data_IF_799018169181
#
_entry.id   IF_799018169181
#
_cell.length_a   1.000
_cell.length_b   1.000
_cell.length_c   1.000
_cell.angle_alpha   90.00
_cell.angle_beta   90.00
_cell.angle_gamma   90.00
#
_symmetry.space_group_name_H-M   'P 1'
#
loop_
_entity.id
_entity.type
_entity.pdbx_description
1 polymer ?
#
# COMPACT_ATOMS: atom_id res chain seq x y z
N UNK A 1 14.96 -14.29 -22.41
CA UNK A 1 13.65 -13.20 -21.86
C UNK A 1 13.21 -12.69 -23.03
N UNK A 2 13.99 -12.21 -24.30
CA UNK A 2 13.81 -11.72 -25.27
C UNK A 2 12.33 -12.33 -25.85
N UNK A 3 11.70 -11.13 -25.77
CA UNK A 3 9.72 -11.28 -26.48
C UNK A 3 8.91 -12.56 -25.63
N UNK A 4 9.37 -12.64 -24.11
CA UNK A 4 8.43 -13.26 -23.64
C UNK A 4 6.98 -12.37 -23.16
N UNK A 5 5.64 -13.46 -23.25
CA UNK A 5 4.42 -12.96 -23.48
C UNK A 5 4.33 -13.26 -21.82
N UNK A 6 4.45 -11.37 -21.19
CA UNK A 6 3.73 -11.88 -19.45
C UNK A 6 2.66 -10.68 -18.89
N UNK A 7 2.01 -11.73 -18.41
CA UNK A 7 0.94 -10.76 -17.70
C UNK A 7 1.03 -10.65 -16.36
N UNK A 8 0.29 -9.46 -16.30
CA UNK A 8 0.03 -8.36 -14.51
C UNK A 8 -0.87 -8.03 -14.05
N UNK A 9 -1.35 -8.83 -13.82
CA UNK A 9 -2.74 -8.74 -12.52
C UNK A 9 -2.50 -7.34 -11.92
N UNK A 10 -2.78 -6.02 -11.91
CA UNK A 10 -3.11 -4.83 -11.45
C UNK A 10 -2.19 -3.44 -11.57
N UNK A 11 -3.26 -3.13 -11.57
CA UNK A 11 -2.38 -0.93 -12.08
C UNK A 11 -1.93 -0.27 -11.13
N UNK A 12 -1.43 -0.56 -10.02
CA UNK A 12 -1.41 0.63 -9.01
C UNK A 12 0.17 0.76 -9.06
N UNK A 13 0.62 0.10 -8.00
CA UNK A 13 2.63 0.94 -7.81
C UNK A 13 3.18 -0.27 -8.52
N UNK A 14 2.92 -1.48 -7.46
CA UNK A 14 3.80 -2.85 -7.98
C UNK A 14 3.60 -3.00 -9.53
N UNK A 15 2.85 -3.52 -10.26
CA UNK A 15 2.39 -3.51 -11.77
C UNK A 15 3.15 -2.79 -12.55
N UNK A 16 3.14 -1.89 -12.57
CA UNK A 16 3.26 -1.17 -13.34
C UNK A 16 4.90 -0.67 -13.06
N UNK A 17 5.59 -0.30 -12.43
CA UNK A 17 6.94 -0.65 -11.62
C UNK A 17 7.64 -2.10 -12.34
N UNK A 18 6.73 -3.09 -11.95
CA UNK A 18 7.45 -4.26 -12.89
C UNK A 18 7.37 -3.97 -14.40
N UNK A 19 6.14 -3.64 -14.69
CA UNK A 19 5.96 -3.88 -16.22
C UNK A 19 7.52 -2.66 -17.15
N UNK A 20 7.68 -2.12 -16.30
CA UNK A 20 8.90 -0.69 -16.39
C UNK A 20 10.16 -1.48 -16.95
N UNK A 21 10.01 -2.25 -15.75
CA UNK A 21 11.65 -2.62 -16.28
C UNK A 21 11.64 -4.36 -16.98
N UNK A 22 10.78 -4.83 -16.90
CA UNK A 22 10.61 -6.01 -18.15
C UNK A 22 10.30 -5.56 -19.42
N UNK A 23 9.50 -4.49 -19.46
CA UNK A 23 9.42 -3.80 -21.17
C UNK A 23 10.97 -3.16 -21.52
N UNK A 24 11.43 -3.05 -20.73
CA UNK A 24 13.54 -2.80 -21.27
C UNK A 24 14.00 -3.42 -21.20
N UNK A 25 13.72 -4.83 -20.62
CA UNK A 25 14.40 -6.33 -21.00
C UNK A 25 13.88 -6.98 -21.85
N UNK A 26 13.14 -6.43 -22.78
CA UNK A 26 12.55 -6.78 -24.09
C UNK A 26 11.49 -7.94 -23.73
N UNK A 27 10.80 -7.78 -23.04
CA UNK A 27 9.49 -8.59 -22.71
C UNK A 27 8.30 -8.06 -23.57
N UNK A 28 7.11 -8.82 -23.67
CA UNK A 28 6.22 -8.32 -24.05
C UNK A 28 5.12 -8.28 -22.69
N UNK A 29 4.67 -6.94 -22.19
CA UNK A 29 4.23 -6.82 -21.04
C UNK A 29 2.74 -6.61 -21.55
N UNK A 30 1.79 -7.11 -20.94
CA UNK A 30 -0.06 -6.99 -20.77
C UNK A 30 0.05 -6.66 -19.02
N UNK A 31 -0.77 -5.32 -18.89
CA UNK A 31 -1.16 -5.11 -17.65
C UNK A 31 -2.35 -5.02 -17.68
N UNK A 32 -3.34 -5.92 -16.99
CA UNK A 32 -4.58 -6.34 -16.55
C UNK A 32 -5.35 -5.67 -15.54
N UNK A 33 -5.97 -4.41 -15.39
CA UNK A 33 -6.83 -3.90 -14.35
C UNK A 33 -8.29 -3.80 -14.16
N UNK A 34 -8.75 -4.09 -13.24
CA UNK A 34 -10.26 -4.24 -12.71
C UNK A 34 -11.01 -3.20 -13.19
N UNK A 35 -10.37 -1.48 -12.85
CA UNK A 35 -10.44 -0.19 -12.68
C UNK A 35 -10.88 0.07 -14.20
N UNK A 36 -11.63 0.99 -14.34
CA UNK A 36 -11.89 1.69 -15.92
C UNK A 36 -10.93 2.54 -16.19
N UNK A 37 -9.78 2.57 -15.32
CA UNK A 37 -8.59 3.53 -15.24
C UNK A 37 -7.53 3.34 -14.10
N UNK A 38 -6.69 4.45 -14.41
CA UNK A 38 -5.90 4.48 -13.00
C UNK A 38 -7.05 5.00 -11.68
N UNK A 39 -7.06 4.52 -10.78
CA UNK A 39 -7.93 4.86 -9.54
C UNK A 39 -7.19 6.29 -9.19
N UNK A 40 -8.29 7.42 -9.42
CA UNK A 40 -8.12 8.80 -8.26
C UNK A 40 -8.15 8.44 -6.79
N UNK A 41 -7.45 9.70 -6.15
CA UNK A 41 -7.28 9.88 -5.04
C UNK A 41 -6.01 8.43 -4.19
N UNK A 42 -6.49 8.36 -2.85
CA UNK A 42 -5.86 7.82 -2.07
C UNK A 42 -4.72 8.18 -1.00
N UNK A 43 -4.69 7.38 -0.27
CA UNK A 43 -3.88 7.88 0.76
C UNK A 43 -2.22 8.49 0.46
N UNK A 44 -1.45 9.18 1.67
CA UNK A 44 -0.16 9.44 1.40
C UNK A 44 0.37 8.29 1.63
N UNK A 45 1.35 7.88 0.81
CA UNK A 45 2.42 7.04 0.52
C UNK A 45 3.65 7.60 0.81
N UNK A 46 4.76 6.64 1.72
CA UNK A 46 6.06 6.69 1.59
C UNK A 46 7.05 5.36 0.58
N UNK A 47 8.20 6.36 0.15
CA UNK A 47 9.14 6.03 -0.41
C UNK A 47 9.71 5.86 0.71
N UNK A 48 11.05 4.60 1.08
CA UNK A 48 12.05 5.28 1.88
C UNK A 48 13.31 4.09 1.24
N UNK A 49 14.11 4.12 1.71
CA UNK A 49 14.88 3.82 2.16
C UNK A 49 15.72 3.39 0.65
N UNK A 50 16.43 1.85 0.25
CA UNK A 50 16.13 1.10 -1.33
C UNK A 50 15.61 1.59 -2.19
N UNK A 51 14.14 1.61 -1.69
CA UNK A 51 13.11 2.18 -3.17
C UNK A 51 13.34 3.53 -3.43
N UNK A 52 14.36 4.83 -3.06
CA UNK A 52 14.59 5.84 -3.36
C UNK A 52 15.17 5.39 -4.60
N UNK A 53 16.48 5.22 -4.46
CA UNK A 53 17.15 4.15 -5.65
C UNK A 53 17.13 3.94 -6.61
N UNK A 54 15.29 2.51 -6.48
CA UNK A 54 14.91 2.24 -7.29
C UNK A 54 14.20 3.14 -8.20
N UNK A 55 13.66 4.49 -7.57
CA UNK A 55 12.63 5.44 -8.45
C UNK A 55 13.91 6.36 -8.32
N UNK A 56 15.25 6.50 -8.78
CA UNK A 56 16.15 6.93 -9.05
C UNK A 56 16.33 6.19 -11.00
N UNK A 57 16.77 5.10 -10.47
CA UNK A 57 16.99 4.46 -11.26
C UNK A 57 15.48 4.19 -12.52
N UNK A 58 14.50 4.50 -12.11
CA UNK A 58 13.42 4.70 -12.92
C UNK A 58 13.30 5.81 -13.48
N UNK A 59 14.08 6.94 -13.43
CA UNK A 59 14.28 8.38 -13.19
C UNK A 59 12.89 9.05 -13.02
N UNK A 60 12.25 8.55 -12.31
CA UNK A 60 11.16 9.31 -11.85
C UNK A 60 11.32 10.24 -10.36
N UNK A 61 12.27 9.96 -9.51
CA UNK A 61 13.07 10.50 -8.18
C UNK A 61 12.47 11.92 -7.99
N UNK A 62 13.06 12.62 -9.27
CA UNK A 62 13.12 13.83 -9.23
C UNK A 62 11.60 15.07 -9.69
N UNK A 63 10.49 14.12 -10.20
CA UNK A 63 9.17 14.25 -10.38
C UNK A 63 8.57 13.50 -8.94
N UNK A 64 9.11 12.86 -8.35
CA UNK A 64 8.15 12.30 -6.94
C UNK A 64 8.61 13.07 -5.85
N UNK A 65 9.70 13.93 -5.89
CA UNK A 65 10.07 15.18 -4.99
C UNK A 65 9.21 16.52 -5.03
N UNK A 66 9.35 16.68 -6.26
CA UNK A 66 8.20 17.53 -6.47
C UNK A 66 7.11 18.01 -6.40
N UNK A 67 5.88 16.50 -6.37
CA UNK A 67 4.56 15.85 -5.98
C UNK A 67 4.76 15.88 -4.54
N UNK A 68 5.72 15.65 -4.28
CA UNK A 68 5.72 15.33 -2.35
C UNK A 68 5.04 16.22 -1.62
N UNK A 69 4.15 15.44 -0.38
CA UNK A 69 3.35 16.40 0.05
C UNK A 69 4.14 17.10 1.16
N UNK A 70 3.53 18.18 1.14
CA UNK A 70 4.63 19.35 1.93
C UNK A 70 4.19 19.42 3.64
N UNK A 71 3.92 18.54 4.30
CA UNK A 71 3.13 18.86 5.46
C UNK A 71 4.71 19.00 6.25
N UNK A 72 3.91 20.06 7.48
CA UNK A 72 4.90 21.07 8.41
C UNK A 72 4.41 20.39 9.72
N UNK A 73 3.76 19.51 9.94
CA UNK A 73 4.05 19.00 11.28
C UNK A 73 2.35 18.62 11.72
N UNK A 74 2.39 18.38 12.57
CA UNK A 74 1.13 17.38 13.40
C UNK A 74 0.49 17.79 14.71
N UNK A 75 -0.62 17.80 15.31
CA UNK A 75 -1.21 17.99 16.46
C UNK A 75 -2.22 16.81 16.60
N UNK A 76 -2.18 16.27 17.78
CA UNK A 76 -3.24 15.69 18.39
C UNK A 76 -4.01 16.38 19.39
N UNK A 77 -5.24 16.28 18.88
CA UNK A 77 -6.64 16.76 20.10
C UNK A 77 -7.64 16.07 20.83
N UNK A 78 -7.86 16.68 22.11
CA UNK A 78 -9.08 16.13 22.63
C UNK A 78 -10.41 15.88 22.14
N UNK A 79 -11.45 15.53 22.29
CA UNK A 79 -12.68 15.50 21.93
C UNK A 79 -13.23 17.02 21.60
N UNK A 80 -12.54 18.08 22.37
CA UNK A 80 -13.24 19.12 22.26
C UNK A 80 -12.98 20.07 21.19
N UNK A 81 -11.30 19.62 20.39
CA UNK A 81 -10.66 19.69 19.55
C UNK A 81 -9.16 20.73 20.38
N UNK A 82 -9.33 20.77 21.74
CA UNK A 82 -8.33 21.42 22.54
C UNK A 82 -6.61 20.48 22.46
N UNK A 83 -5.62 21.34 22.10
CA UNK A 83 -4.11 20.49 21.67
C UNK A 83 -4.01 19.89 22.66
N UNK A 84 -3.65 18.51 22.41
CA UNK A 84 -2.81 18.06 23.77
C UNK A 84 -1.50 17.84 23.17
N UNK A 85 -0.92 17.53 22.16
CA UNK A 85 0.46 18.01 21.75
C UNK A 85 0.69 18.34 20.02
N UNK A 86 1.56 18.78 20.10
CA UNK A 86 2.19 19.59 18.63
C UNK A 86 3.42 19.34 18.53
N UNK A 87 3.99 19.23 17.08
CA UNK A 87 5.07 18.37 16.80
C UNK A 87 4.83 19.69 15.24
N UNK A 88 6.16 19.87 15.02
CA UNK A 88 6.52 20.61 13.93
C UNK A 88 7.58 19.85 13.12
N UNK A 89 9.00 19.18 13.99
CA UNK A 89 9.67 18.11 13.77
C UNK A 89 9.66 16.60 12.93
N UNK A 90 7.98 15.93 12.96
CA UNK A 90 7.24 14.49 12.52
C UNK A 90 5.73 14.86 11.97
N UNK A 91 5.56 14.26 11.35
CA UNK A 91 4.44 13.63 10.80
C UNK A 91 3.71 12.39 11.33
N UNK A 92 2.67 12.12 11.27
CA UNK A 92 1.50 10.85 11.60
C UNK A 92 1.91 10.22 10.55
N UNK A 93 1.76 10.39 9.26
CA UNK A 93 2.02 9.48 7.85
C UNK A 93 3.51 9.22 7.48
N UNK A 94 4.25 10.34 7.41
CA UNK A 94 5.62 10.40 6.78
C UNK A 94 6.91 10.17 8.15
N UNK A 95 6.49 10.18 9.19
CA UNK A 95 7.78 9.86 10.73
C UNK A 95 8.20 11.38 10.59
N UNK A 96 9.31 11.44 10.64
CA UNK A 96 10.37 12.77 10.79
C UNK A 96 10.18 13.84 9.54
N UNK A 97 10.11 15.19 9.65
CA UNK A 97 10.44 15.92 8.46
C UNK A 97 11.53 15.82 8.01
N UNK A 98 12.63 15.76 8.43
CA UNK A 98 13.70 16.46 7.96
C UNK A 98 14.49 14.89 7.90
N UNK A 99 14.31 14.27 6.86
CA UNK A 99 14.41 13.07 6.29
C UNK A 99 14.74 13.28 4.86
N UNK A 100 15.16 11.74 4.24
CA UNK A 100 15.34 11.69 2.74
C UNK A 100 14.13 11.01 2.02
N UNK A 101 13.11 10.31 2.54
CA UNK A 101 12.27 9.68 2.31
C UNK A 101 11.19 10.72 1.66
N UNK A 102 10.32 10.41 0.57
CA UNK A 102 9.29 11.05 -0.23
C UNK A 102 8.03 10.60 0.33
N UNK A 103 7.30 10.91 1.22
CA UNK A 103 5.70 11.09 0.97
C UNK A 103 4.98 11.58 0.02
N UNK A 104 4.45 11.20 -0.69
CA UNK A 104 3.39 11.27 -1.85
C UNK A 104 2.33 11.08 -2.13
N UNK A 105 1.35 11.46 -2.87
CA UNK A 105 0.10 10.83 -3.02
C UNK A 105 0.34 9.74 -3.91
N UNK A 106 -0.69 8.46 -3.60
CA UNK A 106 -0.77 7.45 -4.24
C UNK A 106 -0.92 7.29 -5.75
N UNK A 107 -1.76 7.99 -6.09
CA UNK A 107 -2.01 8.56 -7.92
C UNK A 107 -1.37 9.29 -8.52
N UNK A 108 -0.76 10.03 -7.49
CA UNK A 108 0.37 10.92 -8.30
C UNK A 108 1.75 10.10 -8.35
N UNK A 109 2.25 9.04 -8.10
CA UNK A 109 2.93 7.78 -8.16
C UNK A 109 2.53 7.03 -8.95
N UNK A 110 1.23 6.11 -9.19
CA UNK A 110 0.67 5.97 -10.05
C UNK A 110 0.81 6.44 -11.82
N UNK A 111 -0.01 7.60 -11.31
CA UNK A 111 0.48 8.47 -13.00
C UNK A 111 1.75 8.73 -12.97
N UNK A 112 2.63 8.68 -12.14
CA UNK A 112 4.24 8.75 -12.74
C UNK A 112 4.69 7.48 -13.61
N UNK A 113 4.59 6.21 -12.66
CA UNK A 113 4.78 5.51 -13.51
C UNK A 113 3.77 5.06 -14.52
N UNK A 114 2.73 5.22 -14.05
CA UNK A 114 1.91 4.79 -15.71
C UNK A 114 2.59 5.82 -16.69
N UNK A 115 2.94 7.10 -16.71
CA UNK A 115 3.80 8.30 -17.73
C UNK A 115 4.69 7.08 -18.63
N UNK A 116 5.18 6.50 -17.69
CA UNK A 116 6.91 6.10 -18.44
C UNK A 116 6.62 4.49 -18.87
N UNK A 117 5.40 4.16 -18.70
CA UNK A 117 5.61 2.62 -19.23
C UNK A 117 4.37 2.71 -20.12
N UNK A 118 3.08 3.66 -20.47
CA UNK A 118 1.99 3.50 -21.24
C UNK A 118 2.39 3.47 -22.85
N UNK A 119 3.75 3.80 -23.53
CA UNK A 119 3.84 3.33 -25.03
C UNK A 119 4.79 2.10 -25.71
N UNK A 120 4.80 1.66 -23.82
CA UNK A 120 5.79 0.05 -24.41
C UNK A 120 5.07 -1.11 -23.77
N UNK A 121 3.81 -1.15 -23.02
CA UNK A 121 2.82 -1.57 -21.98
C UNK A 121 1.28 -1.97 -22.48
N UNK A 122 1.18 -3.09 -23.11
CA UNK A 122 -0.83 -3.06 -23.15
C UNK A 122 -1.41 -3.31 -21.79
N UNK A 123 -1.93 -2.07 -21.64
CA UNK A 123 -3.06 -1.68 -21.01
C UNK A 123 -4.38 -2.69 -21.09
N UNK A 124 -4.67 -3.17 -20.63
CA UNK A 124 -6.48 -3.66 -20.08
C UNK A 124 -6.72 -3.30 -18.74
N UNK A 125 -7.50 -2.17 -19.27
CA UNK A 125 -8.59 -1.70 -18.07
C UNK A 125 -10.09 -2.27 -17.78
N UNK A 126 -10.84 -2.15 -17.08
CA UNK A 126 -11.92 -2.24 -16.99
C UNK A 126 -12.08 -4.18 -17.02
N UNK A 127 -11.15 -5.03 -16.76
CA UNK A 127 -11.22 -6.36 -16.93
C UNK A 127 -10.46 -7.00 -15.82
N UNK A 128 -10.49 -8.21 -15.77
CA UNK A 128 -9.68 -8.83 -14.63
C UNK A 128 -9.72 -10.49 -15.09
N UNK A 129 -8.53 -11.30 -14.10
CA UNK A 129 -8.31 -12.83 -14.56
C UNK A 129 -9.53 -13.58 -13.62
N UNK A 130 -10.36 -14.25 -14.66
CA UNK A 130 -11.67 -14.92 -14.03
C UNK A 130 -11.15 -16.37 -14.22
N UNK A 131 -10.13 -17.26 -15.05
CA UNK A 131 -9.40 -18.23 -14.92
C UNK A 131 -7.95 -18.19 -15.13
N UNK A 132 -7.28 -19.06 -14.64
CA UNK A 132 -5.72 -19.27 -14.51
C UNK A 132 -5.90 -20.65 -14.29
N UNK A 133 -4.88 -21.45 -15.72
CA UNK A 133 -4.10 -22.76 -15.79
C UNK A 133 -3.16 -22.78 -16.28
N UNK A 134 -2.11 -23.84 -15.70
CA UNK A 134 -0.94 -23.62 -16.53
C UNK A 134 -0.09 -25.02 -16.60
N UNK A 135 0.75 -25.16 -17.85
CA UNK A 135 1.38 -26.38 -18.09
C UNK A 135 2.71 -26.29 -18.25
N UNK A 136 4.01 -27.21 -18.74
CA UNK A 136 4.72 -27.05 -18.50
C UNK A 136 5.63 -25.55 -19.68
N UNK A 137 5.11 -25.19 -20.86
CA UNK A 137 5.13 -24.01 -21.96
C UNK A 137 4.46 -22.53 -21.25
N UNK A 138 3.24 -22.94 -21.06
CA UNK A 138 2.60 -21.30 -21.05
C UNK A 138 1.56 -21.76 -19.90
N UNK A 139 1.12 -20.38 -19.75
CA UNK A 139 -0.13 -20.11 -18.98
C UNK A 139 -1.47 -19.22 -19.56
N UNK A 140 -2.20 -20.12 -19.37
CA UNK A 140 -3.67 -19.88 -19.99
C UNK A 140 -4.69 -19.38 -19.31
N UNK A 141 -5.00 -17.96 -19.66
CA UNK A 141 -5.75 -17.27 -19.31
C UNK A 141 -7.10 -16.80 -19.62
N UNK A 142 -8.77 -16.80 -18.88
CA UNK A 142 -9.76 -16.00 -19.22
C UNK A 142 -9.85 -14.75 -18.88
N UNK A 143 -10.05 -14.05 -19.34
CA UNK A 143 -10.71 -12.68 -18.74
C UNK A 143 -12.02 -12.61 -18.76
N UNK A 144 -12.89 -11.53 -17.75
CA UNK A 144 -14.23 -11.33 -17.74
C UNK A 144 -14.73 -10.88 -18.99
N UNK A 145 -13.86 -10.03 -19.09
CA UNK A 145 -14.38 -9.46 -20.90
C UNK A 145 -13.51 -9.76 -22.33
N UNK A 146 -12.58 -9.79 -21.62
CA UNK A 146 -11.44 -9.76 -22.97
C UNK A 146 -11.54 -11.27 -23.37
N UNK A 147 -10.97 -11.42 -24.58
CA UNK A 147 -10.56 -13.11 -25.20
C UNK A 147 -9.74 -13.25 -24.65
N UNK A 148 -9.86 -14.98 -24.43
CA UNK A 148 -8.55 -15.87 -23.67
C UNK A 148 -7.13 -15.55 -24.94
N UNK A 149 -6.44 -15.34 -23.53
CA UNK A 149 -5.22 -15.39 -24.06
C UNK A 149 -3.87 -15.99 -23.15
N UNK A 150 -2.70 -16.26 -23.87
CA UNK A 150 -1.66 -17.23 -22.95
C UNK A 150 -0.48 -16.17 -23.03
N UNK A 151 0.38 -16.69 -22.17
CA UNK A 151 1.62 -16.23 -21.46
C UNK A 151 2.41 -17.07 -21.48
N UNK A 152 3.96 -16.73 -21.35
CA UNK A 152 5.21 -17.56 -20.82
C UNK A 152 4.93 -17.58 -19.48
N UNK A 153 4.61 -15.99 -18.55
CA UNK A 153 4.83 -15.43 -16.98
C UNK A 153 3.12 -15.17 -16.81
N UNK A 154 2.84 -15.40 -15.35
CA UNK A 154 1.20 -14.59 -14.91
C UNK A 154 2.41 -14.04 -13.40
N UNK A 155 2.18 -12.52 -13.15
CA UNK A 155 2.29 -12.10 -12.19
C UNK A 155 1.21 -11.21 -11.14
N UNK A 156 0.54 -11.89 -10.13
CA UNK A 156 -0.09 -10.97 -9.52
C UNK A 156 0.15 -10.22 -8.28
N UNK A 157 -0.19 -8.47 -8.54
CA UNK A 157 0.34 -7.78 -8.50
C UNK A 157 -0.97 -6.84 -8.28
N UNK A 158 -1.69 -7.35 -7.70
CA UNK A 158 -3.11 -7.46 -7.55
C UNK A 158 -3.87 -7.10 -6.18
N UNK A 159 -2.42 -6.82 -5.11
CA UNK A 159 -2.87 -6.13 -3.56
C UNK A 159 -3.63 -6.96 -2.99
N UNK A 160 -4.12 -6.88 -1.53
CA UNK A 160 -4.25 -7.50 -0.22
C UNK A 160 -5.30 -8.77 -0.89
N UNK A 161 -6.48 -8.20 -1.77
CA UNK A 161 -7.45 -9.41 -1.78
C UNK A 161 -6.88 -9.56 -3.11
N UNK A 162 -5.97 -10.75 -3.77
CA UNK A 162 -5.39 -10.72 -4.94
C UNK A 162 -6.02 -12.03 -5.31
N UNK A 163 -6.83 -11.78 -6.54
CA UNK A 163 -7.23 -12.93 -7.61
C UNK A 163 -6.66 -13.88 -7.96
N UNK A 164 -5.11 -13.56 -8.34
CA UNK A 164 -4.12 -14.27 -8.75
C UNK A 164 -3.63 -15.43 -7.64
N UNK A 165 -3.48 -14.75 -6.18
CA UNK A 165 -3.11 -15.33 -5.13
C UNK A 165 -3.95 -17.04 -5.17
N UNK A 166 -5.67 -16.37 -5.31
CA UNK A 166 -6.50 -17.29 -4.89
C UNK A 166 -6.80 -17.76 -6.20
N UNK A 167 -6.74 -17.63 -7.41
CA UNK A 167 -6.51 -18.96 -8.17
C UNK A 167 -5.40 -19.61 -8.73
N UNK A 168 -4.03 -19.46 -8.20
CA UNK A 168 -3.02 -20.12 -8.29
C UNK A 168 -2.50 -20.97 -6.98
N UNK A 169 -2.93 -20.57 -5.69
CA UNK A 169 -2.24 -20.76 -4.43
C UNK A 169 -3.59 -21.36 -3.28
N UNK A 170 -4.55 -20.85 -3.67
CA UNK A 170 -5.86 -21.50 -2.71
C UNK A 170 -6.37 -20.03 -2.45
N UNK A 171 -7.04 -20.58 -1.42
CA UNK A 171 -8.18 -19.31 -0.51
C UNK A 171 -7.09 -18.05 -0.11
N UNK A 172 -8.26 -17.44 0.29
CA UNK A 172 -7.52 -16.53 1.20
C UNK A 172 -6.92 -16.15 2.24
N UNK A 173 -8.21 -17.26 3.48
CA UNK A 173 -8.10 -16.84 4.47
C UNK A 173 -6.84 -18.07 5.23
N UNK A 174 -6.57 -18.98 3.94
CA UNK A 174 -4.96 -19.28 4.33
C UNK A 174 -3.95 -18.83 4.50
N UNK A 175 -3.82 -17.20 4.32
CA UNK A 175 -2.88 -16.70 3.98
C UNK A 175 -3.09 -15.20 4.80
N UNK A 176 -4.07 -14.77 4.94
CA UNK A 176 -4.45 -13.18 5.43
C UNK A 176 -4.52 -13.19 6.51
N UNK A 177 -3.41 -12.65 7.63
CA UNK A 177 -3.41 -12.53 8.90
C UNK A 177 -4.02 -11.45 9.66
N UNK A 178 -5.16 -11.68 9.71
CA UNK A 178 -5.77 -9.95 11.07
C UNK A 178 -5.17 -9.50 11.47
N UNK A 179 -4.68 -8.43 11.89
CA UNK A 179 -4.19 -7.66 12.76
C UNK A 179 -5.34 -6.33 13.86
N UNK A 180 -6.44 -6.87 14.02
CA UNK A 180 -7.02 -6.28 14.77
C UNK A 180 -7.42 -5.21 15.43
N UNK A 181 -7.67 -4.63 13.63
CA UNK A 181 -8.48 -3.46 13.34
C UNK A 181 -8.72 -3.25 11.99
N UNK A 182 -8.99 -1.93 11.58
CA UNK A 182 -10.07 -1.72 10.18
C UNK A 182 -9.44 -0.03 10.00
N UNK A 183 -9.45 0.40 8.61
CA UNK A 183 -9.27 1.40 8.08
C UNK A 183 -10.26 1.97 7.05
N UNK A 184 -10.71 3.01 7.04
CA UNK A 184 -11.57 3.78 6.42
C UNK A 184 -10.75 5.05 6.07
N UNK A 185 -10.86 4.98 4.64
CA UNK A 185 -10.31 6.45 4.31
C UNK A 185 -10.91 7.39 2.86
N UNK A 186 -10.69 8.77 2.52
CA UNK A 186 -11.53 9.06 1.53
C UNK A 186 -11.01 11.17 1.63
N UNK A 187 -11.56 11.35 0.33
CA UNK A 187 -10.84 12.74 -0.02
C UNK A 187 -12.06 13.80 1.08
N UNK A 188 -12.19 15.15 1.47
CA UNK A 188 -13.16 15.88 1.84
C UNK A 188 -12.41 17.50 1.19
N UNK A 189 -13.20 18.48 0.82
CA UNK A 189 -12.92 19.41 1.06
C UNK A 189 -12.18 19.65 2.15
N UNK A 190 -10.91 20.96 2.16
CA UNK A 190 -10.69 21.33 3.55
C UNK A 190 -11.07 21.95 4.30
N UNK A 191 -12.12 21.31 5.19
CA UNK A 191 -13.21 21.41 6.22
C UNK A 191 -12.31 22.07 7.01
N UNK A 192 -11.61 21.79 8.07
CA UNK A 192 -10.57 22.33 8.84
C UNK A 192 -9.88 23.14 8.44
N UNK A 193 -9.70 24.08 7.46
CA UNK A 193 -8.78 25.30 6.81
C UNK A 193 -7.12 24.74 7.59
N UNK A 194 -7.14 23.39 7.26
CA UNK A 194 -5.33 22.99 7.37
C UNK A 194 -4.37 23.69 6.71
N UNK A 195 -3.27 24.21 7.39
CA UNK A 195 -2.41 24.94 5.94
C UNK A 195 -1.05 23.50 6.34
N UNK A 196 -0.87 22.79 5.50
CA UNK A 196 0.48 21.44 5.74
C UNK A 196 0.49 21.18 6.46
N UNK A 197 -0.89 20.44 7.30
CA UNK A 197 -0.84 20.10 8.71
C UNK A 197 -1.52 18.86 8.94
N UNK A 198 -1.29 18.08 10.35
CA UNK A 198 -2.06 16.89 10.47
C UNK A 198 -2.75 16.73 11.39
N UNK A 199 -3.96 16.84 11.82
CA UNK A 199 -4.93 16.36 12.99
C UNK A 199 -5.19 15.33 13.61
N UNK A 200 -4.81 15.06 14.33
CA UNK A 200 -5.17 13.51 14.61
C UNK A 200 -6.00 13.59 16.47
N UNK A 201 -6.94 12.34 16.32
CA UNK A 201 -8.44 12.28 17.77
C UNK A 201 -8.41 11.05 17.68
N UNK A 202 -8.64 10.94 19.13
CA UNK A 202 -8.21 9.26 19.22
C UNK A 202 -9.75 9.59 20.65
N UNK A 203 -10.06 8.44 20.42
CA UNK A 203 -11.53 8.36 21.73
C UNK A 203 -11.74 7.09 21.59
N UNK A 204 -11.25 6.26 22.84
CA UNK A 204 -11.89 4.94 23.08
C UNK A 204 -11.16 3.97 21.78
N UNK A 205 -11.88 3.25 21.34
CA UNK A 205 -11.54 2.18 20.56
C UNK A 205 -11.35 2.89 18.64
N UNK A 206 -11.60 4.07 18.68
CA UNK A 206 -11.61 4.70 17.70
C UNK A 206 -10.91 5.95 17.27
N UNK A 207 -10.18 6.32 16.29
CA UNK A 207 -9.36 7.29 15.93
C UNK A 207 -9.41 7.60 14.43
N UNK A 208 -9.36 8.98 14.40
CA UNK A 208 -9.19 9.54 13.19
C UNK A 208 -8.02 10.33 13.02
N UNK A 209 -7.77 10.74 11.39
CA UNK A 209 -6.70 11.86 11.37
C UNK A 209 -7.06 12.67 10.01
N UNK A 210 -7.12 13.59 9.91
CA UNK A 210 -7.49 14.49 8.93
C UNK A 210 -5.82 15.23 8.29
N UNK A 211 -5.80 15.26 7.09
CA UNK A 211 -4.24 15.77 6.42
C UNK A 211 -4.85 16.58 5.50
N UNK A 212 -4.18 17.81 5.47
CA UNK A 212 -4.43 18.60 4.26
C UNK A 212 -3.29 18.20 3.08
N UNK A 213 -3.89 18.67 2.26
CA UNK A 213 -3.38 17.74 0.84
C UNK A 213 -3.55 18.63 -0.53
N UNK A 214 -2.66 18.71 -1.54
CA UNK A 214 -2.50 19.39 -3.40
C UNK A 214 -2.93 20.63 -2.35
N UNK A 215 -1.65 21.69 -1.91
CA UNK A 215 -1.75 22.62 -1.70
C UNK A 215 -2.54 23.20 -0.86
N UNK A 216 -3.62 22.66 0.36
CA UNK A 216 -4.63 22.69 1.00
C UNK A 216 -5.60 22.85 0.26
N UNK A 217 -6.36 22.22 -0.77
CA UNK A 217 -7.30 22.07 -1.66
C UNK A 217 -8.42 21.00 -0.83
N UNK A 218 -7.55 20.19 -0.45
CA UNK A 218 -8.07 19.48 -0.21
C UNK A 218 -7.76 18.38 1.48
N UNK A 219 -8.65 17.52 2.42
CA UNK A 219 -7.89 16.47 3.04
C UNK A 219 -7.96 15.31 2.61
N UNK A 220 -6.88 14.53 3.38
CA UNK A 220 -7.04 12.91 3.36
C UNK A 220 -7.87 13.04 4.93
N UNK A 221 -9.18 11.88 5.08
CA UNK A 221 -9.38 11.36 6.17
C UNK A 221 -8.73 10.13 6.48
N UNK A 222 -8.60 9.60 7.58
CA UNK A 222 -7.63 7.94 7.93
C UNK A 222 -9.08 7.68 9.06
N UNK A 223 -9.74 6.99 9.43
CA UNK A 223 -10.79 6.32 9.88
C UNK A 223 -10.35 5.35 10.30
N UNK A 224 -9.90 5.16 11.82
CA UNK A 224 -9.57 3.51 12.26
C UNK A 224 -10.33 3.40 13.72
N UNK A 225 -10.16 2.01 13.61
CA UNK A 225 -11.36 1.09 14.68
C UNK A 225 -10.54 -0.13 14.95
N UNK A 226 -10.39 -0.73 16.36
CA UNK A 226 -10.07 -1.96 16.62
C UNK A 226 -11.26 -2.60 16.60
N UNK A 227 -11.18 -3.82 16.11
CA UNK A 227 -11.92 -5.23 16.27
C UNK A 227 -10.79 -6.41 16.08
N UNK A 228 -11.08 -6.89 17.14
CA UNK A 228 -9.94 -8.43 17.18
C UNK A 228 -10.23 -9.26 16.22
N UNK A 229 -11.69 -9.66 16.48
CA UNK A 229 -12.01 -10.64 15.39
C UNK A 229 -12.62 -10.22 13.62
N UNK A 230 -12.38 -10.55 12.71
CA UNK A 230 -12.36 -10.42 11.83
C UNK A 230 -14.14 -10.41 11.50
N UNK A 231 -14.29 -9.18 10.19
CA UNK A 231 -15.53 -9.03 10.36
C UNK A 231 -16.02 -9.94 8.96
N UNK A 232 -17.27 -10.13 9.06
CA UNK A 232 -18.06 -10.56 8.06
C UNK A 232 -18.13 -9.52 6.97
N UNK A 233 -17.97 -9.20 5.58
CA UNK A 233 -18.56 -8.13 4.99
C UNK A 233 -17.78 -8.09 3.66
N UNK A 234 -18.39 -7.98 2.71
CA UNK A 234 -17.98 -8.37 1.12
C UNK A 234 -17.18 -6.68 0.90
N UNK A 235 -15.76 -6.83 0.79
CA UNK A 235 -15.03 -5.98 0.39
C UNK A 235 -15.75 -5.67 -0.45
N UNK A 236 -16.13 -5.09 -1.72
CA UNK A 236 -17.00 -4.74 -2.51
C UNK A 236 -18.19 -3.99 -2.31
N UNK A 237 -18.29 -4.26 -1.36
CA UNK A 237 -19.97 -3.41 -0.99
C UNK A 237 -19.63 -2.33 -0.23
N UNK A 238 -19.46 -1.04 -1.10
CA UNK A 238 -18.74 -0.10 -0.36
C UNK A 238 -19.80 0.71 -0.49
N UNK A 239 -21.08 0.46 0.20
CA UNK A 239 -22.56 1.03 0.70
C UNK A 239 -22.20 0.14 2.31
N UNK A 240 -22.40 -0.67 2.20
CA UNK A 240 -22.45 -1.60 3.67
C UNK A 240 -20.83 -1.17 4.36
N UNK A 241 -19.83 -1.05 3.29
CA UNK A 241 -18.55 -0.45 4.48
C UNK A 241 -18.80 1.19 4.98
N UNK A 242 -19.20 1.77 4.56
CA UNK A 242 -19.10 3.25 4.63
C UNK A 242 -20.30 3.58 5.85
N UNK A 243 -21.79 2.42 5.57
CA UNK A 243 -22.37 2.22 7.00
C UNK A 243 -21.81 1.97 8.21
N UNK A 244 -21.18 0.42 7.98
CA UNK A 244 -20.02 0.13 8.94
C UNK A 244 -19.31 0.99 9.59
N UNK A 245 -18.53 1.78 8.94
CA UNK A 245 -18.02 3.00 9.51
C UNK A 245 -18.43 4.15 10.06
N UNK A 246 -19.58 4.71 9.41
CA UNK A 246 -20.47 5.76 10.27
C UNK A 246 -21.27 5.11 11.57
N UNK A 247 -21.03 4.04 11.83
CA UNK A 247 -22.01 3.01 12.91
C UNK A 247 -20.80 3.15 13.86
N UNK A 248 -19.37 2.75 13.60
CA UNK A 248 -18.48 3.00 14.86
C UNK A 248 -18.20 4.07 15.31
N UNK A 249 -18.43 4.95 14.22
CA UNK A 249 -17.63 6.72 14.03
C UNK A 249 -19.55 7.33 15.35
N UNK A 250 -20.13 7.04 15.31
CA UNK A 250 -21.52 7.84 15.80
C UNK A 250 -21.25 8.34 17.12
N UNK A 251 -20.15 7.74 17.77
CA UNK A 251 -20.15 8.81 19.01
C UNK A 251 -19.07 9.42 19.05
N UNK A 252 -18.09 9.58 18.21
CA UNK A 252 -16.72 10.04 18.30
C UNK A 252 -16.71 11.63 18.74
N UNK A 253 -15.75 12.08 19.50
CA UNK A 253 -15.65 13.07 19.04
C UNK A 253 -15.02 13.90 18.36
N UNK A 254 -14.39 15.66 18.65
CA UNK A 254 -13.74 16.16 17.40
C UNK A 254 -14.58 16.69 16.43
N UNK A 255 -14.10 17.12 15.31
CA UNK A 255 -14.44 17.09 14.01
C UNK A 255 -15.13 16.09 13.14
N UNK A 256 -14.89 14.43 13.60
CA UNK A 256 -14.91 13.27 12.94
C UNK A 256 -16.49 12.93 12.56
N UNK A 257 -17.59 13.62 13.06
CA UNK A 257 -18.85 13.40 12.97
C UNK A 257 -18.98 14.30 11.17
N UNK A 258 -18.71 15.39 11.81
CA UNK A 258 -18.24 16.15 10.18
C UNK A 258 -17.91 15.77 9.38
N UNK A 259 -16.75 14.98 9.00
CA UNK A 259 -15.75 14.32 7.98
C UNK A 259 -16.64 13.18 7.76
N UNK A 260 -17.53 12.19 8.20
CA UNK A 260 -18.19 11.51 8.59
C UNK A 260 -19.66 12.00 6.97
N UNK A 261 -19.81 13.19 7.23
CA UNK A 261 -20.85 13.76 6.04
C UNK A 261 -20.17 14.03 4.54
N UNK A 262 -19.00 14.09 4.36
CA UNK A 262 -18.01 14.24 3.14
C UNK A 262 -18.27 12.52 2.89
N UNK A 263 -18.03 11.76 3.50
CA UNK A 263 -17.47 10.30 3.21
C UNK A 263 -18.43 9.68 2.21
N UNK A 264 -19.74 10.07 2.50
CA UNK A 264 -20.95 9.37 1.51
C UNK A 264 -20.71 9.75 -0.28
N UNK A 265 -20.58 11.01 -0.34
CA UNK A 265 -20.11 11.68 -1.54
C UNK A 265 -18.68 11.82 -2.14
N UNK A 266 -17.34 10.90 -1.47
CA UNK A 266 -16.35 10.98 -1.47
C UNK A 266 -16.29 10.01 -2.90
N UNK A 267 -14.84 10.39 -3.99
CA UNK A 267 -15.08 10.12 -5.21
C UNK A 267 -14.31 8.68 -4.88
N UNK A 268 -13.58 8.68 -3.60
CA UNK A 268 -12.35 7.53 -3.48
C UNK A 268 -12.28 6.74 -2.40
N UNK A 269 -13.71 6.52 -1.99
CA UNK A 269 -13.44 5.87 -0.56
C UNK A 269 -12.72 4.39 -0.66
N UNK A 270 -12.24 4.09 -0.12
CA UNK A 270 -10.94 2.78 0.48
C UNK A 270 -11.99 2.50 2.15
N UNK A 271 -12.10 1.19 2.28
CA UNK A 271 -12.23 0.40 3.62
C UNK A 271 -11.28 -0.71 3.19
N UNK A 272 -10.62 -1.28 4.67
CA UNK A 272 -9.92 -2.54 4.48
C UNK A 272 -9.36 -3.05 5.69
N UNK A 273 -9.03 -4.25 6.47
CA UNK A 273 -8.90 -4.61 7.35
C UNK A 273 -6.98 -4.37 7.40
N UNK A 274 -6.36 -3.91 8.79
CA UNK A 274 -5.05 -3.92 9.40
C UNK A 274 -4.70 -5.41 9.04
N UNK A 275 -4.02 -5.71 7.74
CA UNK A 275 -3.42 -7.58 7.69
C UNK A 275 -2.45 -7.43 7.16
N UNK A 276 -1.96 -8.84 7.33
CA UNK A 276 -0.75 -9.21 6.96
C UNK A 276 -1.02 -10.38 5.41
N UNK A 277 -0.56 -10.43 4.25
CA UNK A 277 -0.11 -11.93 3.45
C UNK A 277 1.02 -12.87 3.79
N UNK A 278 0.77 -13.58 4.66
CA UNK A 278 1.93 -14.66 4.57
C UNK A 278 1.85 -16.03 4.31
N UNK A 279 3.10 -16.06 3.08
CA UNK A 279 3.01 -17.26 2.66
C UNK A 279 4.78 -17.88 2.53
N UNK A 280 4.50 -19.36 2.43
CA UNK A 280 5.50 -20.08 2.44
C UNK A 280 6.55 -19.84 1.45
N UNK A 281 6.20 -19.95 0.01
CA UNK A 281 6.59 -19.40 -1.35
C UNK A 281 5.68 -18.12 -2.00
N UNK A 282 6.22 -17.52 -2.47
CA UNK A 282 5.45 -16.28 -3.32
C UNK A 282 5.37 -16.74 -4.87
N UNK A 283 5.63 -18.06 -5.25
CA UNK A 283 5.61 -18.59 -6.53
C UNK A 283 5.09 -19.58 -6.59
N UNK A 284 4.40 -20.26 -8.01
CA UNK A 284 3.98 -22.14 -8.22
C UNK A 284 4.07 -21.94 -9.27
N UNK A 285 5.16 -23.03 -10.33
CA UNK A 285 5.32 -22.80 -11.81
C UNK A 285 5.16 -21.59 -12.20
N UNK A 286 4.84 -21.50 -12.72
CA UNK A 286 4.98 -19.98 -13.96
C UNK A 286 3.90 -18.72 -13.18
N UNK A 287 3.52 -18.94 -12.38
CA UNK A 287 2.99 -17.83 -11.73
C UNK A 287 3.90 -17.15 -10.08
N UNK A 288 3.97 -16.10 -10.51
CA UNK A 288 4.26 -15.27 -9.07
C UNK A 288 4.01 -14.02 -8.91
N UNK A 289 3.81 -14.06 -7.22
CA UNK A 289 2.97 -12.67 -6.33
C UNK A 289 4.47 -11.74 -6.52
N UNK A 290 3.57 -10.49 -6.10
CA UNK A 290 4.69 -8.97 -5.84
C UNK A 290 3.92 -8.34 -5.37
N UNK A 291 4.40 -7.54 -4.41
CA UNK A 291 3.81 -6.48 -3.46
C UNK A 291 2.96 -7.42 -2.52
N UNK A 292 1.63 -6.37 -2.18
CA UNK A 292 0.49 -6.86 -1.56
C UNK A 292 0.45 -8.22 -1.81
N UNK A 293 -0.17 -8.81 -2.89
CA UNK A 293 -0.27 -9.99 -3.08
C UNK A 293 0.38 -11.09 -2.24
N UNK A 294 2.01 -11.27 -2.24
CA UNK A 294 2.74 -12.32 -1.80
C UNK A 294 2.77 -11.87 -0.67
N UNK A 295 3.45 -10.92 -0.04
CA UNK A 295 3.37 -10.41 1.07
C UNK A 295 3.11 -8.91 1.71
N UNK A 296 1.93 -8.79 1.49
CA UNK A 296 1.60 -6.99 2.36
C UNK A 296 2.08 -7.74 3.36
N UNK A 297 3.02 -6.40 4.31
CA UNK A 297 3.42 -6.25 5.47
C UNK A 297 2.25 -5.21 6.41
N UNK A 298 1.18 -4.98 6.06
CA UNK A 298 -0.04 -4.28 6.55
C UNK A 298 0.52 -2.69 6.22
N UNK A 299 -0.49 -1.40 6.33
CA UNK A 299 -0.31 -0.09 6.10
C UNK A 299 0.24 -0.09 7.17
N UNK A 300 0.10 -0.63 8.57
CA UNK A 300 0.72 -0.10 9.74
C UNK A 300 2.62 0.15 9.81
N UNK A 301 3.16 -0.86 8.67
CA UNK A 301 4.25 -0.26 8.38
C UNK A 301 4.78 0.87 7.53
N UNK A 302 3.95 1.19 6.91
CA UNK A 302 4.51 2.53 6.00
C UNK A 302 5.56 1.71 4.63
N UNK A 303 5.57 0.55 4.48
CA UNK A 303 6.52 0.22 3.79
C UNK A 303 5.82 -0.45 2.44
N UNK A 304 4.37 -0.52 2.36
CA UNK A 304 3.83 -1.40 1.43
C UNK A 304 4.62 -0.77 0.16
N UNK A 305 4.62 0.05 -0.33
CA UNK A 305 5.07 0.81 -1.57
C UNK A 305 6.77 0.92 -1.84
N UNK A 306 7.07 0.99 -0.94
CA UNK A 306 8.73 0.64 -0.81
C UNK A 306 8.86 -0.53 -1.42
N UNK A 307 8.26 -1.57 -0.26
CA UNK A 307 8.15 -2.97 -0.73
C UNK A 307 7.87 -3.22 -2.59
N UNK A 308 7.12 -2.79 -3.08
CA UNK A 308 6.27 -2.87 -4.08
C UNK A 308 7.25 -2.39 -4.98
N UNK A 309 8.16 -1.17 -4.69
CA UNK A 309 9.25 -0.79 -6.15
C UNK A 309 10.44 -1.95 -5.76
N UNK A 310 10.78 -2.08 -4.86
CA UNK A 310 11.94 -3.01 -4.71
C UNK A 310 11.55 -4.27 -5.08
N UNK A 311 10.72 -4.59 -4.76
CA UNK A 311 10.03 -6.38 -5.25
C UNK A 311 10.01 -6.52 -6.82
N UNK A 312 9.48 -5.13 -7.55
CA UNK A 312 9.44 -5.36 -9.01
C UNK A 312 10.88 -5.23 -9.54
N UNK A 313 11.63 -4.25 -9.21
CA UNK A 313 13.52 -4.49 -9.71
C UNK A 313 14.00 -5.76 -9.44
N UNK A 314 13.77 -6.27 -8.64
CA UNK A 314 14.46 -7.24 -7.33
C UNK A 314 13.80 -8.55 -8.79
N UNK A 315 12.36 -8.68 -8.42
CA UNK A 315 11.89 -9.78 -9.48
C UNK A 315 12.30 -9.28 -10.99
N UNK A 316 12.39 -8.84 -11.50
CA UNK A 316 12.77 -8.22 -12.87
C UNK A 316 14.27 -8.66 -13.13
N UNK A 317 14.88 -8.27 -12.34
CA UNK A 317 16.58 -8.33 -12.33
C UNK A 317 16.93 -9.91 -12.64
N UNK A 318 16.80 -10.67 -11.45
CA UNK A 318 16.54 -11.75 -10.98
C UNK A 318 16.14 -12.46 -12.80
N UNK A 319 14.63 -12.34 -13.02
CA UNK A 319 14.34 -12.73 -14.61
C UNK A 319 15.36 -12.30 -15.65
N UNK A 320 15.74 -11.45 -15.57
CA UNK A 320 16.92 -11.07 -16.83
C UNK A 320 18.57 -12.18 -16.12
N UNK A 321 18.91 -11.99 -15.27
CA UNK A 321 20.10 -12.50 -14.64
C UNK A 321 19.89 -14.05 -15.24
N UNK A 322 18.84 -14.91 -14.71
CA UNK A 322 18.31 -16.00 -14.90
C UNK A 322 18.15 -16.77 -16.36
N UNK A 323 18.41 -15.43 -17.23
CA UNK A 323 17.90 -15.55 -19.07
C UNK A 323 16.96 -16.30 -19.35
N UNK A 324 15.63 -16.25 -18.03
CA UNK A 324 14.24 -16.87 -18.80
C UNK A 324 14.30 -18.20 -18.04
N UNK A 325 14.66 -18.83 -17.14
CA UNK A 325 14.49 -19.68 -16.49
C UNK A 325 14.31 -19.13 -15.25
N UNK A 326 12.86 -18.84 -15.32
CA UNK A 326 11.80 -18.96 -14.18
C UNK A 326 11.49 -19.64 -12.86
N UNK A 327 12.76 -20.20 -13.03
CA UNK A 327 12.09 -21.02 -11.76
C UNK A 327 13.24 -20.96 -10.66
N UNK A 328 15.00 -20.50 -11.81
CA UNK A 328 15.89 -20.32 -10.68
C UNK A 328 15.54 -18.74 -10.40
N UNK A 329 15.21 -17.65 -11.13
CA UNK A 329 14.76 -16.21 -11.27
C UNK A 329 14.00 -16.39 -9.53
N UNK A 330 12.58 -17.03 -10.05
CA UNK A 330 12.09 -16.83 -8.88
C UNK A 330 12.72 -17.20 -7.36
N UNK A 331 13.14 -18.68 -7.46
CA UNK A 331 13.96 -18.50 -6.24
C UNK A 331 14.82 -17.73 -5.63
N UNK A 332 15.36 -16.75 -6.23
CA UNK A 332 16.32 -15.89 -6.33
C UNK A 332 15.62 -14.96 -5.69
N UNK A 333 14.52 -14.44 -6.31
CA UNK A 333 14.13 -13.16 -6.04
C UNK A 333 13.14 -13.53 -4.44
N UNK A 334 12.86 -14.76 -4.28
CA UNK A 334 12.51 -14.92 -2.66
C UNK A 334 13.38 -15.07 -1.85
N UNK A 335 14.65 -15.41 -2.37
CA UNK A 335 15.74 -15.57 -0.99
C UNK A 335 16.55 -14.06 -1.09
N UNK A 336 16.73 -12.92 -1.86
CA UNK A 336 16.97 -11.95 -1.94
C UNK A 336 15.61 -10.92 -1.04
N UNK A 337 14.57 -10.95 -1.16
CA UNK A 337 13.40 -10.58 -0.21
C UNK A 337 13.01 -11.01 0.92
N UNK A 338 13.15 -12.45 1.24
CA UNK A 338 12.40 -13.11 2.27
C UNK A 338 13.06 -12.35 3.68
N UNK A 339 14.19 -12.36 4.18
CA UNK A 339 14.10 -11.64 5.31
C UNK A 339 13.71 -9.93 5.28
N UNK A 340 14.17 -9.32 4.61
CA UNK A 340 13.93 -8.27 4.76
C UNK A 340 12.18 -8.19 5.21
N UNK A 341 11.03 -8.83 3.88
CA UNK A 341 9.91 -8.77 4.16
C UNK A 341 9.20 -9.37 5.12
N UNK A 342 9.76 -10.60 5.74
CA UNK A 342 9.87 -11.36 7.34
C UNK A 342 10.08 -10.16 8.29
N UNK A 343 10.94 -8.94 8.71
CA UNK A 343 11.33 -8.05 9.55
C UNK A 343 10.51 -7.11 9.07
N UNK A 344 10.29 -6.55 8.48
CA UNK A 344 9.02 -5.19 8.04
C UNK A 344 7.44 -6.39 8.49
N UNK A 345 7.12 -7.02 8.21
CA UNK A 345 5.98 -7.94 9.03
C UNK A 345 6.17 -7.95 10.44
N UNK A 346 7.23 -8.25 10.73
CA UNK A 346 7.62 -8.07 12.79
C UNK A 346 7.22 -6.84 12.78
N UNK A 347 7.74 -5.77 12.16
CA UNK A 347 7.94 -4.48 13.07
C UNK A 347 6.40 -4.01 13.14
N UNK A 348 5.17 -4.60 12.13
CA UNK A 348 3.74 -4.49 12.15
C UNK A 348 3.37 -4.69 13.78
N UNK A 349 3.64 -5.95 14.01
CA UNK A 349 3.50 -7.07 14.80
C UNK A 349 3.77 -5.48 16.23
N UNK A 350 5.25 -5.73 16.34
CA UNK A 350 5.80 -4.78 17.47
C UNK A 350 5.13 -3.34 17.93
N UNK A 351 4.69 -2.82 16.38
CA UNK A 351 3.67 -1.60 16.39
C UNK A 351 2.54 -1.80 16.77
N UNK A 352 1.92 -2.65 16.88
CA UNK A 352 0.58 -2.96 16.93
C UNK A 352 0.73 -3.52 18.57
N UNK A 353 1.36 -3.82 18.80
CA UNK A 353 1.72 -4.10 20.37
C UNK A 353 1.76 -2.89 21.21
N UNK A 354 2.79 -1.98 21.38
CA UNK A 354 2.88 -0.80 21.38
C UNK A 354 1.95 -0.11 21.42
N UNK A 355 1.10 0.22 20.29
CA UNK A 355 -0.38 0.82 20.46
C UNK A 355 -1.05 0.29 21.32
N UNK A 356 -1.77 -0.78 21.45
CA UNK A 356 -1.94 -1.65 22.75
C UNK A 356 -1.72 -1.04 24.10
N UNK A 357 -0.33 -1.15 24.23
CA UNK A 357 0.09 -0.86 25.72
C UNK A 357 0.31 0.69 25.52
N UNK A 358 0.24 1.55 24.64
CA UNK A 358 0.13 3.08 25.03
C UNK A 358 -1.48 3.46 25.15
N UNK A 359 -2.66 2.67 24.52
CA UNK A 359 -3.78 2.69 24.66
C UNK A 359 -4.32 2.61 26.05
N UNK A 360 -3.16 1.31 26.86
CA UNK A 360 -3.60 0.92 28.32
C UNK A 360 -3.21 1.93 28.95
N UNK A 361 -1.89 2.26 28.89
CA UNK A 361 -1.85 3.57 29.79
C UNK A 361 -2.56 4.94 29.73
N UNK A 362 -3.31 5.28 28.65
CA UNK A 362 -3.83 6.07 27.87
C UNK A 362 -5.65 6.34 28.87
N UNK A 363 -5.58 5.64 29.30
CA UNK A 363 -6.53 5.53 30.29
C UNK A 363 -6.67 6.16 31.48
N UNK A 364 -5.37 6.56 31.65
CA UNK A 364 -4.46 6.69 33.10
C UNK A 364 -4.34 8.56 33.11
N UNK A 365 -4.16 8.85 31.63
CA UNK A 365 -3.65 10.28 31.43
C UNK A 365 -3.20 10.40 29.88
N UNK A 366 -4.07 11.60 29.18
CA UNK A 366 -4.11 12.06 27.93
C UNK A 366 -3.10 12.66 27.23
N UNK A 367 -2.38 13.43 28.21
CA UNK A 367 -1.13 14.51 27.82
C UNK A 367 0.06 13.17 27.66
N UNK A 368 -0.06 12.07 28.38
CA UNK A 368 0.81 11.16 28.37
C UNK A 368 0.95 10.63 26.76
N UNK A 369 -0.69 9.96 26.90
CA UNK A 369 -1.15 8.94 25.95
C UNK A 369 -0.40 9.78 24.28
N UNK A 370 -0.88 10.92 24.33
CA UNK A 370 -0.68 11.93 23.03
C UNK A 370 0.98 12.20 22.58
N UNK A 371 1.37 12.25 23.66
CA UNK A 371 2.86 12.15 24.03
C UNK A 371 3.72 10.96 22.75
N UNK A 372 3.04 9.93 23.78
CA UNK A 372 3.58 8.68 23.34
C UNK A 372 2.96 7.85 22.23
N UNK A 373 1.50 8.95 21.31
CA UNK A 373 1.62 8.61 19.84
C UNK A 373 2.72 9.17 18.72
N UNK A 374 3.11 10.71 19.49
CA UNK A 374 3.62 11.31 18.62
C UNK A 374 5.09 11.42 18.70
N UNK A 375 6.09 10.87 20.25
CA UNK A 375 7.29 10.53 19.96
C UNK A 375 8.18 9.28 19.87
N UNK A 376 7.55 8.81 18.48
CA UNK A 376 7.57 7.31 18.55
C UNK A 376 9.21 7.15 17.75
N UNK A 377 10.13 6.29 18.38
CA UNK A 377 11.72 6.33 18.12
C UNK A 377 11.19 5.35 17.21
N UNK A 378 11.96 5.88 15.68
CA UNK A 378 11.79 5.08 14.31
C UNK A 378 13.37 4.44 14.24
N UNK A 379 14.13 4.78 14.87
CA UNK A 379 15.62 4.72 14.62
C UNK A 379 15.94 3.14 14.05
N UNK A 380 15.80 2.31 14.54
CA UNK A 380 15.88 1.17 14.56
C UNK A 380 15.29 0.29 13.58
N UNK A 381 14.13 0.87 13.05
CA UNK A 381 13.19 0.52 11.82
C UNK A 381 14.21 1.28 10.42
N UNK A 382 14.59 2.52 10.92
CA UNK A 382 15.22 3.10 9.23
C UNK A 382 16.58 2.40 9.02
N UNK A 383 17.15 2.25 10.12
CA UNK A 383 18.58 1.34 9.79
C UNK A 383 18.10 -0.30 9.75
N UNK A 384 16.62 -0.71 9.99
CA UNK A 384 16.71 -2.15 9.37
C UNK A 384 15.94 -1.89 7.88
N UNK A 385 15.48 -0.87 7.95
CA UNK A 385 14.95 -1.09 6.19
C UNK A 385 15.93 -0.26 5.55
N UNK A 386 17.19 0.46 5.98
CA UNK A 386 18.42 0.93 5.11
C UNK A 386 19.49 0.07 4.59
N UNK A 387 19.07 -1.78 5.77
CA UNK A 387 20.55 -2.74 5.51
C UNK A 387 20.13 -3.54 4.09
N UNK A 388 18.97 -3.18 3.60
CA UNK A 388 18.79 -4.08 2.37
C UNK A 388 19.65 -3.43 0.97
N UNK A 389 20.34 -4.14 0.75
CA UNK A 389 21.34 -3.65 -0.40
C UNK A 389 20.72 -4.81 -1.51
N UNK A 390 20.51 -3.72 -2.60
CA UNK A 390 19.72 -4.54 -3.98
C UNK A 390 20.99 -4.53 -4.80
N UNK A 391 21.09 -5.61 -5.48
CA UNK A 391 21.90 -5.75 -7.10
C UNK A 391 21.51 -4.85 -8.17
N UNK A 392 23.08 -5.07 -8.79
CA UNK A 392 22.94 -4.36 -10.18
C UNK A 392 22.95 -5.49 -11.22
N UNK A 393 21.54 -5.10 -11.78
CA UNK A 393 21.13 -5.92 -12.91
C UNK A 393 21.20 -5.42 -14.47
#
# INVERSE_FOLDING_TARGET
MENARVLISGASVAGPALAYWLSRYGCQVTVVERSPGLRPGGQAIDVRGPALGVAERMGILSEMRQLATDIRGMSVVDASGAELYRSTERTFTGGEIDNADVEIMRDDLCHLIHQITAEHVDYLFDDSITTLTQDDREVHVTFERGAPRTFDLVVGADGLHSPVRRLAFGPESDYLHHLGSYIGLFTTPNFLALDRWQTYHQSNEVGGLVMSARNNAECRVYLGFQQQEPLAYDYRDTAAQKRLLADRFAGAGWELPRALTYMWDAPDFHFDSMSQIRMDSWSRGRVVLLGDAGYCGSPMTGQGTSLALIGAYVLAGELKAARGDHVAAFAAYERELREHVAGTQQFALDNQKRREDAMAAATRDQEEAAQAIGDRDMRAFYEFINSLELKEY
#
